data_IF_905586353868
#
_entry.id   IF_905586353868
#
_cell.length_a   1.000
_cell.length_b   1.000
_cell.length_c   1.000
_cell.angle_alpha   90.00
_cell.angle_beta   90.00
_cell.angle_gamma   90.00
#
_symmetry.space_group_name_H-M   'P 1'
#
loop_
_entity.id
_entity.type
_entity.pdbx_description
1 polymer ?
#
# COMPACT_ATOMS: atom_id res chain seq x y z
N UNK A 1 -24.62 6.19 0.86
CA UNK A 1 -23.83 6.31 -0.66
C UNK A 1 -22.56 5.34 -0.41
N UNK A 2 -22.15 4.66 -0.97
CA UNK A 2 -21.03 3.92 -1.22
C UNK A 2 -20.48 3.65 -2.99
N UNK A 3 -20.23 4.64 -3.69
CA UNK A 3 -19.46 4.36 -4.87
C UNK A 3 -18.09 3.91 -4.75
N UNK A 4 -18.20 2.14 -4.45
CA UNK A 4 -17.33 1.29 -5.00
C UNK A 4 -16.38 1.30 -6.32
N UNK A 5 -15.71 2.36 -6.57
CA UNK A 5 -14.74 2.18 -7.57
C UNK A 5 -14.25 1.20 -7.61
N UNK A 6 -14.66 0.46 -8.47
CA UNK A 6 -14.20 -1.13 -9.10
C UNK A 6 -13.16 -0.56 -9.57
N UNK A 7 -12.20 -0.83 -9.71
CA UNK A 7 -10.79 -0.69 -10.24
C UNK A 7 -10.87 -1.97 -11.28
N UNK A 8 -9.76 -1.98 -12.33
CA UNK A 8 -9.44 -3.38 -13.37
C UNK A 8 -9.03 -4.27 -12.74
N UNK A 9 -8.80 -5.33 -13.28
CA UNK A 9 -7.93 -6.74 -12.77
C UNK A 9 -6.03 -5.89 -12.44
N UNK A 10 -6.31 -5.07 -13.68
CA UNK A 10 -4.17 -5.03 -14.12
C UNK A 10 -4.04 -3.57 -13.04
N UNK A 11 -4.87 -2.80 -12.53
CA UNK A 11 -4.78 -1.59 -12.24
C UNK A 11 -4.89 -2.04 -10.15
N UNK A 12 -5.46 -2.83 -9.65
CA UNK A 12 -5.58 -4.10 -8.66
C UNK A 12 -3.80 -4.46 -8.73
N UNK A 13 -3.63 -5.77 -9.74
CA UNK A 13 -2.48 -6.26 -9.72
C UNK A 13 -0.86 -5.38 -9.38
N UNK A 14 -1.76 -3.82 -9.50
CA UNK A 14 0.00 -2.76 -9.31
C UNK A 14 -0.16 -2.16 -7.86
N UNK A 15 -1.23 -1.45 -7.24
CA UNK A 15 -1.67 -0.75 -6.20
C UNK A 15 -2.68 -1.75 -5.35
N UNK A 16 -2.97 -2.46 -5.45
CA UNK A 16 -3.83 -3.46 -3.77
C UNK A 16 -2.79 -4.28 -3.38
N UNK A 17 -3.05 -3.08 -1.61
CA UNK A 17 -2.37 -3.66 -0.58
C UNK A 17 -1.42 -2.50 -0.30
N UNK A 18 -0.80 -1.38 -1.03
CA UNK A 18 0.47 -0.52 -1.20
C UNK A 18 -0.05 0.68 -0.59
N UNK A 19 0.63 1.53 0.58
CA UNK A 19 -0.26 2.63 0.26
C UNK A 19 1.61 3.22 0.79
N UNK A 20 1.55 4.60 0.01
CA UNK A 20 2.79 5.25 0.83
C UNK A 20 2.88 5.37 2.15
N UNK A 21 4.31 5.11 2.16
CA UNK A 21 4.97 5.48 4.08
C UNK A 21 4.16 6.43 4.54
N UNK A 22 3.26 6.49 5.41
CA UNK A 22 2.88 7.56 6.42
C UNK A 22 4.06 8.13 6.70
N UNK A 23 5.07 8.11 7.08
CA UNK A 23 6.25 8.79 8.14
C UNK A 23 7.38 9.47 6.93
N UNK A 24 7.62 9.13 5.66
CA UNK A 24 8.17 9.53 4.83
C UNK A 24 7.68 9.63 3.40
N UNK A 25 6.57 9.44 3.30
CA UNK A 25 6.27 9.44 1.83
C UNK A 25 6.53 8.67 0.86
N UNK A 26 7.62 7.73 1.20
CA UNK A 26 8.19 6.70 0.26
C UNK A 26 7.06 5.96 -0.62
N UNK A 27 6.85 5.38 -1.90
CA UNK A 27 5.95 4.47 -2.28
C UNK A 27 6.43 3.32 -2.77
N UNK A 28 7.69 2.51 -2.48
CA UNK A 28 7.96 1.59 -2.18
C UNK A 28 7.65 1.30 -0.98
N UNK A 29 7.21 -0.07 -0.41
CA UNK A 29 7.20 -0.40 0.93
C UNK A 29 8.15 -0.77 1.57
N UNK A 30 8.69 -0.21 2.44
CA UNK A 30 10.06 -0.25 3.45
C UNK A 30 10.21 -1.56 3.73
N UNK A 31 11.39 -2.05 3.87
CA UNK A 31 11.88 -3.40 4.01
C UNK A 31 12.23 -3.14 5.72
N UNK A 32 11.28 -3.49 6.25
CA UNK A 32 11.18 -3.80 7.51
C UNK A 32 11.81 -5.11 8.13
N UNK A 33 13.24 -5.03 7.81
CA UNK A 33 14.53 -6.09 8.74
C UNK A 33 14.41 -6.01 9.80
N UNK A 34 13.55 -6.10 10.69
CA UNK A 34 13.81 -6.58 12.40
C UNK A 34 13.17 -7.85 13.06
N UNK A 35 13.59 -7.70 13.97
CA UNK A 35 13.01 -8.91 15.03
C UNK A 35 12.07 -8.67 15.65
N UNK A 36 11.41 -7.48 15.97
CA UNK A 36 10.97 -7.00 17.51
C UNK A 36 10.47 -5.21 16.81
N UNK A 37 9.19 -4.66 17.78
CA UNK A 37 8.71 -3.68 17.72
C UNK A 37 9.16 -3.51 19.14
N UNK A 38 8.98 -1.87 19.71
CA UNK A 38 9.00 -1.15 20.75
C UNK A 38 7.49 -0.90 21.26
#
# INVERSE_FOLDING_TARGET
>A
MANSKKYRFETLQLHAGQKPDPATGARAVPIYQTTSYV
#
